data_IF_078680445200
#
_entry.id   IF_078680445200
#
_cell.length_a   1.000
_cell.length_b   1.000
_cell.length_c   1.000
_cell.angle_alpha   90.00
_cell.angle_beta   90.00
_cell.angle_gamma   90.00
#
_symmetry.space_group_name_H-M   'P 1'
#
loop_
_entity.id
_entity.type
_entity.pdbx_description
1 polymer ?
#
# COMPACT_ATOMS: atom_id res chain seq x y z
N UNK A 1 -12.75 32.27 6.96
CA UNK A 1 -12.30 31.30 6.14
C UNK A 1 -11.42 30.08 5.59
N UNK A 2 -10.51 30.97 5.00
CA UNK A 2 -9.32 31.01 4.36
C UNK A 2 -8.50 30.25 5.19
N UNK A 3 -8.33 30.26 6.63
CA UNK A 3 -7.46 28.80 7.29
C UNK A 3 -8.11 27.99 7.49
N UNK A 4 -9.67 27.75 7.55
CA UNK A 4 -10.15 25.98 7.91
C UNK A 4 -10.12 25.46 6.41
N UNK A 5 -9.95 26.38 5.45
CA UNK A 5 -10.36 25.67 3.89
C UNK A 5 -8.05 25.17 3.89
N UNK A 6 -7.16 25.84 4.72
CA UNK A 6 -6.08 25.37 4.39
C UNK A 6 -5.96 23.93 5.37
N UNK A 7 -6.59 24.21 6.69
CA UNK A 7 -6.23 23.38 7.53
C UNK A 7 -7.02 21.78 6.89
N UNK A 8 -8.40 21.91 6.35
CA UNK A 8 -9.07 20.50 5.71
C UNK A 8 -8.49 20.31 4.49
N UNK A 9 -7.44 21.20 3.51
CA UNK A 9 -6.86 20.87 2.40
C UNK A 9 -5.49 19.56 2.97
N UNK A 10 -4.86 20.22 4.50
CA UNK A 10 -3.67 19.42 4.82
C UNK A 10 -4.01 18.03 5.39
N UNK A 11 -5.13 17.97 6.31
CA UNK A 11 -6.11 17.06 6.69
C UNK A 11 -5.97 16.16 5.68
N UNK A 12 -6.18 16.18 4.42
CA UNK A 12 -6.79 15.12 3.09
C UNK A 12 -5.55 15.17 2.35
N UNK A 13 -4.69 15.91 2.13
CA UNK A 13 -3.88 15.54 1.19
C UNK A 13 -2.07 14.88 1.55
N UNK A 14 -2.40 15.41 2.83
CA UNK A 14 -1.47 14.79 3.47
C UNK A 14 -1.27 13.03 3.77
N UNK A 15 -2.41 12.24 3.97
CA UNK A 15 -2.63 11.24 4.19
C UNK A 15 -3.11 10.57 2.77
N UNK A 16 -3.33 11.41 1.62
CA UNK A 16 -3.05 11.13 0.00
C UNK A 16 -1.97 11.19 -0.82
N UNK A 17 -1.20 11.86 -0.01
CA UNK A 17 0.43 11.62 -0.58
C UNK A 17 1.20 10.56 0.13
N UNK A 18 0.75 9.95 1.74
CA UNK A 18 1.38 8.78 1.66
C UNK A 18 0.58 7.65 1.34
N UNK A 19 -0.48 7.46 1.25
CA UNK A 19 -1.37 6.51 0.34
C UNK A 19 -0.65 6.19 -1.30
N UNK A 20 -0.16 7.55 -1.97
CA UNK A 20 0.26 7.37 -3.25
C UNK A 20 2.24 6.83 -2.71
N UNK A 21 2.75 7.74 -2.26
CA UNK A 21 4.25 6.97 -1.66
C UNK A 21 4.51 5.37 -1.72
N UNK A 22 3.68 4.99 -1.11
CA UNK A 22 2.98 3.10 -0.83
C UNK A 22 2.63 2.54 -1.91
N UNK A 23 1.30 2.78 -2.43
CA UNK A 23 0.99 2.17 -4.20
C UNK A 23 2.15 2.33 -4.93
N UNK A 24 2.91 3.64 -4.93
CA UNK A 24 3.99 3.89 -5.36
C UNK A 24 5.42 2.40 -5.42
N UNK A 25 5.58 2.18 -4.14
CA UNK A 25 6.29 1.21 -3.82
C UNK A 25 5.96 0.05 -4.04
N UNK A 26 4.72 -0.33 -3.97
CA UNK A 26 4.08 -1.30 -4.45
C UNK A 26 4.20 -1.69 -6.08
N UNK A 27 4.22 0.03 -6.79
CA UNK A 27 4.53 -0.73 -8.31
C UNK A 27 6.13 -1.18 -8.79
N UNK A 28 6.75 -0.79 -7.54
CA UNK A 28 8.44 -0.89 -8.17
C UNK A 28 8.15 -2.06 -7.52
N UNK A 29 7.72 -2.98 -6.77
CA UNK A 29 7.65 -4.47 -6.42
C UNK A 29 8.14 -4.83 -4.92
N UNK A 30 8.03 -3.25 -3.64
CA UNK A 30 8.29 -3.20 -2.15
C UNK A 30 6.82 -3.52 -2.25
N UNK A 31 6.70 -5.02 -1.74
CA UNK A 31 5.26 -4.93 -1.52
C UNK A 31 5.20 -5.33 0.48
N UNK A 32 6.18 -4.60 0.71
CA UNK A 32 6.18 -4.70 2.15
C UNK A 32 5.69 -3.61 2.72
N UNK A 33 5.89 -2.61 2.11
CA UNK A 33 5.01 -1.28 2.30
C UNK A 33 3.80 -1.08 2.97
N UNK A 34 3.33 -0.73 3.76
CA UNK A 34 1.84 -0.50 4.32
C UNK A 34 1.40 1.15 4.73
N UNK A 35 -0.02 1.41 3.81
CA UNK A 35 -0.76 2.78 4.90
C UNK A 35 -0.80 2.67 6.06
N UNK A 36 -0.93 3.89 6.69
CA UNK A 36 -1.08 3.97 8.18
C UNK A 36 -2.75 4.36 8.17
N UNK A 37 -3.33 2.82 8.95
CA UNK A 37 -4.69 2.81 9.28
C UNK A 37 -5.47 3.85 10.79
N UNK A 38 -4.69 5.15 10.12
CA UNK A 38 -5.63 5.93 12.07
C UNK A 38 -6.77 6.23 11.71
N UNK A 39 -7.20 6.13 10.53
CA UNK A 39 -8.30 6.96 9.91
C UNK A 39 -9.89 5.71 10.33
N UNK A 40 -10.76 6.66 10.79
CA UNK A 40 -12.34 5.53 10.16
C UNK A 40 -13.23 6.50 9.80
N UNK A 41 -12.37 6.36 8.45
CA UNK A 41 -13.55 7.35 7.19
C UNK A 41 -12.74 7.20 5.81
N UNK A 42 -13.42 7.41 4.79
CA UNK A 42 -13.27 6.78 3.55
C UNK A 42 -11.89 6.58 3.23
N UNK A 43 -10.76 7.69 3.62
CA UNK A 43 -9.21 7.22 3.62
C UNK A 43 -8.85 6.26 4.56
N UNK A 44 -9.36 5.79 5.62
CA UNK A 44 -8.86 4.57 6.18
C UNK A 44 -9.37 3.34 5.63
N UNK A 45 -10.85 3.50 5.30
CA UNK A 45 -11.22 2.23 3.96
C UNK A 45 -9.95 2.06 3.14
N UNK A 46 -10.18 3.02 2.39
CA UNK A 46 -8.80 3.43 1.31
C UNK A 46 -7.74 2.97 1.68
N UNK A 47 -6.67 2.90 2.63
CA UNK A 47 -5.53 2.14 3.36
C UNK A 47 -5.66 0.73 3.51
N UNK A 48 -6.69 0.63 4.10
CA UNK A 48 -6.91 -0.90 4.04
C UNK A 48 -7.00 -1.81 2.92
N UNK A 49 -7.56 -1.61 1.67
CA UNK A 49 -7.77 -1.82 0.49
C UNK A 49 -6.52 -1.67 -0.33
N UNK A 50 -5.73 -0.72 0.12
CA UNK A 50 -4.15 -0.79 -0.57
C UNK A 50 -3.60 -1.91 0.28
N UNK A 51 -3.61 -1.90 1.91
CA UNK A 51 -2.61 -2.86 2.16
C UNK A 51 -2.95 -4.28 1.87
N UNK A 52 -3.73 -4.20 2.01
CA UNK A 52 -4.85 -6.04 2.23
C UNK A 52 -4.20 -5.81 0.04
N UNK A 53 -4.36 -5.46 -0.67
CA UNK A 53 -3.42 -5.70 -2.28
C UNK A 53 -2.63 -5.90 -2.22
N UNK A 54 -1.37 -4.99 -0.94
CA UNK A 54 -0.11 -5.45 -0.87
C UNK A 54 0.29 -6.94 -0.17
N UNK A 55 -0.78 -7.01 0.56
CA UNK A 55 -0.70 -8.78 1.53
C UNK A 55 -0.65 -9.68 0.23
N UNK A 56 -2.08 -9.38 -0.50
CA UNK A 56 -2.09 -10.72 -1.95
C UNK A 56 -0.66 -10.20 -2.80
N UNK A 57 -0.18 -9.45 -3.28
CA UNK A 57 1.06 -9.32 -3.89
C UNK A 57 2.00 -9.83 -3.50
N UNK A 58 2.52 -9.62 -2.08
CA UNK A 58 3.51 -10.12 -1.44
C UNK A 58 3.40 -11.90 -1.39
N UNK A 59 2.07 -12.68 -1.33
CA UNK A 59 2.15 -13.89 -1.04
C UNK A 59 2.22 -14.17 -2.79
N UNK A 60 1.84 -13.35 -3.14
CA UNK A 60 1.86 -14.13 -5.28
C UNK A 60 3.40 -14.40 -5.29
N UNK A 61 4.28 -13.05 -5.00
CA UNK A 61 5.71 -12.97 -5.35
C UNK A 61 6.45 -14.37 -4.49
N UNK A 62 5.69 -14.47 -3.42
CA UNK A 62 6.74 -15.40 -2.28
C UNK A 62 6.53 -17.40 -3.43
N UNK A 63 4.97 -17.49 -3.33
CA UNK A 63 4.47 -18.69 -4.43
C UNK A 63 5.47 -19.02 -5.90
N UNK A 64 5.46 -17.79 -6.56
CA UNK A 64 6.34 -17.50 -7.51
C UNK A 64 7.60 -17.72 -7.44
N UNK A 65 8.47 -17.55 -6.41
CA UNK A 65 10.21 -17.66 -5.80
C UNK A 65 10.06 -19.53 -5.18
N UNK A 66 9.03 -19.69 -4.69
CA UNK A 66 8.90 -20.87 -4.48
C UNK A 66 8.88 -22.03 -5.52
N UNK A 67 8.24 -21.49 -6.01
CA UNK A 67 8.02 -22.65 -7.69
C UNK A 67 9.50 -22.68 -8.39
N UNK A 68 10.04 -21.43 -9.04
CA UNK A 68 11.42 -21.21 -9.58
C UNK A 68 12.48 -22.08 -8.81
N UNK A 69 12.46 -21.55 -7.37
CA UNK A 69 13.20 -22.62 -6.52
C UNK A 69 13.29 -24.46 -6.60
N UNK A 70 11.77 -25.04 -6.65
CA UNK A 70 11.70 -26.40 -6.61
C UNK A 70 11.85 -26.58 -7.92
N UNK A 71 11.47 -26.06 -9.28
CA UNK A 71 12.33 -26.28 -10.40
C UNK A 71 13.73 -26.32 -10.87
N UNK A 72 14.43 -25.54 -10.07
CA UNK A 72 15.60 -25.21 -10.38
C UNK A 72 16.43 -26.53 -9.26
N UNK A 73 15.64 -27.27 -8.56
CA UNK A 73 16.60 -28.26 -7.50
C UNK A 73 15.39 -29.61 -8.34
N UNK A 74 14.93 -29.57 -8.81
CA UNK A 74 14.52 -31.46 -9.99
C UNK A 74 15.35 -31.18 -11.23
N UNK A 75 16.38 -30.72 -11.49
CA UNK A 75 16.95 -30.35 -12.91
C UNK A 75 18.47 -30.66 -12.81
#
# INVERSE_FOLDING_TARGET
TLLITQFVAHSLTAPLDDMNAVARSISHGDYTRRVRENRRDELGDLARTINVMADELEAQDHQRKELVANVSHEL
#
